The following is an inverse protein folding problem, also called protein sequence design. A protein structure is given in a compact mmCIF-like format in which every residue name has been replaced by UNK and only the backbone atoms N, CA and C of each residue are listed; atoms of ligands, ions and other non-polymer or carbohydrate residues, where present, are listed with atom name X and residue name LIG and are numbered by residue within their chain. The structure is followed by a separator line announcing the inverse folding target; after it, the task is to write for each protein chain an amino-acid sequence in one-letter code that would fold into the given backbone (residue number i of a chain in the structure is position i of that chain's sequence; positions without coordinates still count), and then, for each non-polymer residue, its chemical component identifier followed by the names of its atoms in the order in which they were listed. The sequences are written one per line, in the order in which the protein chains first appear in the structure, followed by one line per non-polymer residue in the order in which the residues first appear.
data_IF_280683194001
#
_entry.id   IF_280683194001
#
_cell.length_a   1.000
_cell.length_b   1.000
_cell.length_c   1.000
_cell.angle_alpha   90.00
_cell.angle_beta   90.00
_cell.angle_gamma   90.00
#
_symmetry.space_group_name_H-M   'P 1'
#
loop_
_entity.id
_entity.type
_entity.pdbx_description
1 polymer ?
#
# COMPACT_ATOMS: atom_id res chain seq x y z
N UNK A 1 9.36 -7.76 -8.19
CA UNK A 1 8.27 -7.30 -6.98
C UNK A 1 8.25 -5.87 -6.55
N UNK A 2 7.75 -5.69 -5.87
CA UNK A 2 7.38 -4.26 -5.32
C UNK A 2 8.06 -4.39 -4.12
N UNK A 3 8.64 -3.30 -3.42
CA UNK A 3 9.13 -3.73 -2.28
C UNK A 3 8.37 -3.59 -0.96
N UNK A 4 6.63 -3.74 -1.23
CA UNK A 4 5.96 -3.88 0.09
C UNK A 4 5.15 -5.54 -0.02
N UNK A 5 5.63 -6.81 -1.26
CA UNK A 5 5.46 -7.72 -1.43
C UNK A 5 6.20 -8.39 -0.52
N UNK A 6 5.39 -9.67 0.02
CA UNK A 6 5.81 -10.07 1.31
C UNK A 6 6.29 -9.15 2.86
N UNK A 7 5.59 -8.27 2.80
CA UNK A 7 5.45 -7.45 4.15
C UNK A 7 3.85 -7.55 4.55
N UNK A 8 3.82 -7.72 6.13
CA UNK A 8 2.54 -7.42 6.58
C UNK A 8 2.16 -6.00 6.47
N UNK A 9 0.83 -5.32 6.37
CA UNK A 9 0.75 -4.06 6.68
C UNK A 9 0.94 -3.38 7.92
N UNK A 10 1.55 -4.27 9.05
CA UNK A 10 1.73 -3.50 10.58
C UNK A 10 3.21 -3.45 10.16
N UNK A 11 3.99 -4.04 9.03
CA UNK A 11 5.31 -3.88 9.24
C UNK A 11 5.99 -2.36 8.24
N UNK A 12 4.66 -1.68 7.34
CA UNK A 12 5.04 -0.75 6.64
C UNK A 12 4.33 -0.02 7.52
N UNK A 13 5.35 1.36 7.53
CA UNK A 13 5.47 3.20 7.69
C UNK A 13 5.09 3.70 6.84
N UNK A 14 3.14 3.75 6.82
CA UNK A 14 1.82 4.66 5.59
C UNK A 14 2.49 6.15 6.40
N UNK A 15 2.17 7.18 6.04
CA UNK A 15 2.21 8.61 6.21
C UNK A 15 1.23 8.77 7.52
N UNK A 16 1.14 9.85 8.07
CA UNK A 16 0.16 9.98 8.55
C UNK A 16 -1.23 10.70 7.47
N UNK A 17 -2.51 10.18 8.06
CA UNK A 17 -3.58 10.49 7.64
C UNK A 17 -3.82 9.94 6.40
N UNK A 18 -3.26 8.46 6.24
CA UNK A 18 -3.36 7.39 4.83
C UNK A 18 -4.10 6.08 5.69
N UNK A 19 -5.14 5.51 4.94
CA UNK A 19 -5.62 4.37 5.33
C UNK A 19 -5.62 3.53 4.34
N UNK A 20 -5.26 1.71 4.52
CA UNK A 20 -5.25 0.77 3.71
C UNK A 20 -7.36 0.91 3.88
N UNK A 21 -7.82 0.48 2.48
CA UNK A 21 -9.76 1.01 2.53
C UNK A 21 -9.76 -0.74 2.53
N UNK A 22 -8.77 -1.79 1.62
CA UNK A 22 -9.26 -2.92 1.33
C UNK A 22 -7.75 -3.34 0.27
N UNK A 23 -7.91 -4.37 -0.04
CA UNK A 23 -6.87 -5.37 -0.59
C UNK A 23 -7.50 -6.07 -1.66
N UNK A 24 -7.57 -6.10 -3.01
CA UNK A 24 -8.09 -7.22 -3.56
C UNK A 24 -7.22 -8.34 -4.00
N UNK A 25 -7.60 -9.43 -3.93
CA UNK A 25 -6.82 -10.74 -3.87
C UNK A 25 -7.84 -11.61 -4.82
N UNK A 26 -7.23 -12.16 -5.99
CA UNK A 26 -8.36 -12.94 -6.90
C UNK A 26 -9.66 -12.31 -7.11
N UNK A 27 -10.23 -11.41 -7.07
CA UNK A 27 -11.58 -10.98 -7.14
C UNK A 27 -11.87 -11.00 -6.14
N UNK A 28 -11.50 -11.30 -4.79
CA UNK A 28 -11.99 -11.55 -3.42
C UNK A 28 -11.63 -10.50 -2.59
N UNK A 29 -12.30 -9.54 -1.84
CA UNK A 29 -12.27 -8.41 -1.08
C UNK A 29 -11.79 -8.69 0.29
N UNK A 30 -10.36 -8.54 0.62
CA UNK A 30 -9.56 -9.24 1.95
C UNK A 30 -9.47 -7.26 2.68
N UNK A 31 -10.36 -7.97 4.33
CA UNK A 31 -9.96 -6.99 4.74
C UNK A 31 -8.42 -6.76 5.59
N UNK A 32 -7.63 -5.60 5.43
CA UNK A 32 -7.03 -4.89 5.81
C UNK A 32 -6.17 -4.87 6.86
N UNK A 33 -6.06 -5.38 8.17
CA UNK A 33 -5.76 -5.45 9.08
C UNK A 33 -3.92 -5.97 9.33
N UNK A 34 -3.31 -5.89 10.32
CA UNK A 34 -2.33 -5.50 10.19
C UNK A 34 -1.65 -6.99 10.24
N UNK A 35 -1.78 -8.15 10.00
CA UNK A 35 -1.48 -8.91 10.15
C UNK A 35 -1.44 -9.51 8.92
N UNK A 36 -2.00 -8.99 7.96
CA UNK A 36 -2.03 -9.58 6.34
C UNK A 36 -0.70 -9.20 5.56
N UNK A 37 -0.34 -10.22 4.83
CA UNK A 37 0.45 -9.99 4.26
C UNK A 37 0.35 -9.69 2.91
N UNK A 38 0.84 -8.29 2.12
CA UNK A 38 0.99 -8.04 0.77
C UNK A 38 1.24 -9.16 0.04
N UNK A 39 0.61 -9.74 -1.07
CA UNK A 39 1.12 -10.85 -1.96
C UNK A 39 1.47 -10.79 -3.66
N UNK A 40 1.78 -10.42 -4.18
CA UNK A 40 2.21 -10.06 -5.42
C UNK A 40 0.63 -10.01 -6.11
N UNK A 41 0.24 -9.26 -6.70
CA UNK A 41 -0.65 -8.55 -7.84
C UNK A 41 -1.75 -8.48 -6.94
N UNK A 42 -1.67 -8.16 -5.76
CA UNK A 42 -2.78 -7.75 -4.63
C UNK A 42 -3.19 -6.19 -5.00
N UNK A 43 -4.26 -5.85 -4.88
CA UNK A 43 -4.42 -4.37 -5.51
C UNK A 43 -4.92 -3.90 -4.27
N UNK A 44 -4.13 -2.73 -4.06
CA UNK A 44 -4.70 -1.81 -2.72
C UNK A 44 -5.42 -0.73 -2.94
N UNK A 45 -6.55 -0.34 -1.81
CA UNK A 45 -6.82 0.70 -1.99
C UNK A 45 -6.71 1.38 -0.79
N UNK A 46 -6.06 2.73 -1.27
CA UNK A 46 -5.85 3.29 0.01
C UNK A 46 -6.71 4.86 0.09
N UNK A 47 -7.17 5.41 1.06
CA UNK A 47 -7.22 7.08 1.17
C UNK A 47 -6.67 7.58 1.72
N UNK A 48 -6.00 8.67 0.75
CA UNK A 48 -4.84 9.42 1.82
C UNK A 48 -4.99 10.82 1.12
N UNK A 49 -4.48 11.89 2.00
CA UNK A 49 -4.45 13.24 1.49
C UNK A 49 -3.84 13.02 -0.15
N UNK A 50 -3.58 14.35 -0.78
CA UNK A 50 -3.61 14.51 -2.37
C UNK A 50 -1.84 14.85 -2.03
N UNK A 51 -1.75 15.50 -1.28
CA UNK A 51 -0.22 15.69 -1.36
C UNK A 51 0.68 14.78 -0.69
N UNK A 52 0.14 13.22 -0.69
CA UNK A 52 1.08 12.35 -0.05
C UNK A 52 0.84 11.36 -0.55
N UNK A 53 0.35 11.25 -1.96
CA UNK A 53 -0.13 10.16 -3.06
C UNK A 53 1.16 9.71 -3.36
N UNK A 54 1.99 10.28 -3.67
CA UNK A 54 3.29 9.91 -4.24
C UNK A 54 3.91 9.34 -2.96
N UNK A 55 4.03 9.62 -1.50
CA UNK A 55 5.17 8.98 -0.86
C UNK A 55 4.60 7.69 -0.72
N UNK A 56 2.99 7.29 -0.84
CA UNK A 56 2.40 5.84 -0.79
C UNK A 56 2.90 4.88 -1.82
N UNK A 57 3.01 5.51 -2.81
CA UNK A 57 3.66 5.25 -4.28
C UNK A 57 4.83 4.78 -3.71
N UNK A 58 5.46 5.65 -3.69
CA UNK A 58 7.25 5.38 -3.49
C UNK A 58 7.44 3.64 -2.33
N UNK A 59 6.65 4.19 -1.25
CA UNK A 59 6.43 2.90 -0.08
C UNK A 59 5.79 1.54 -0.86
N UNK A 60 5.25 1.31 -1.53
CA UNK A 60 4.16 0.21 -1.62
C UNK A 60 5.16 0.04 -2.79
N UNK A 61 5.50 0.68 -3.85
CA UNK A 61 5.70 0.19 -5.31
C UNK A 61 7.03 0.32 -5.60
N UNK A 62 8.02 1.30 -5.06
CA UNK A 62 9.58 2.04 -4.98
C UNK A 62 9.53 3.23 -6.04
N UNK A 63 8.72 3.78 -6.30
CA UNK A 63 8.66 4.84 -7.19
C UNK A 63 9.09 5.81 -6.72
N UNK A 64 10.15 6.70 -7.60
CA UNK A 64 10.18 7.90 -7.10
C UNK A 64 10.11 8.87 -8.05
N UNK A 65 9.12 9.60 -7.43
CA UNK A 65 8.90 11.07 -7.99
C UNK A 65 10.28 11.97 -8.32
N UNK A 66 10.49 11.74 -9.93
CA UNK A 66 11.86 12.78 -9.89
C UNK A 66 11.45 13.66 -10.69
N UNK A 67 10.33 14.59 -10.86
CA UNK A 67 10.22 15.52 -11.48
C UNK A 67 9.16 16.78 -10.21
N UNK A 68 10.15 16.87 -9.15
CA UNK A 68 9.77 17.75 -8.69
C UNK A 68 10.89 18.62 -8.50
#
# INVERSE_FOLDING_TARGET
NFPSVGKKLSEIKFPKESLIISIIRNDETIIPYGEITINNDDILYVITKKDKSDRIRNILLGEENKDR
#
